data_IF_467558004661
#
_entry.id   IF_467558004661
#
_cell.length_a   1.000
_cell.length_b   1.000
_cell.length_c   1.000
_cell.angle_alpha   90.00
_cell.angle_beta   90.00
_cell.angle_gamma   90.00
#
_symmetry.space_group_name_H-M   'P 1'
#
loop_
_entity.id
_entity.type
_entity.pdbx_description
1 polymer ?
#
# COMPACT_ATOMS: atom_id res chain seq x y z
N UNK A 1 -3.54 -2.35 12.98
CA UNK A 1 -3.58 -3.33 11.79
C UNK A 1 -3.12 -4.91 11.90
N UNK A 2 -2.80 -5.17 12.52
CA UNK A 2 -1.97 -6.33 13.01
C UNK A 2 -3.07 -6.98 13.95
N UNK A 3 -3.92 -6.89 14.91
CA UNK A 3 -4.74 -7.38 15.33
C UNK A 3 -6.23 -7.70 14.77
N UNK A 4 -6.49 -7.28 13.22
CA UNK A 4 -7.45 -7.28 12.72
C UNK A 4 -7.14 -8.69 11.73
N UNK A 5 -5.74 -8.39 11.30
CA UNK A 5 -5.27 -9.96 10.58
C UNK A 5 -5.24 -11.03 11.29
N UNK A 6 -5.17 -10.74 12.69
CA UNK A 6 -5.44 -11.90 13.77
C UNK A 6 -6.79 -12.78 13.47
N UNK A 7 -7.52 -11.59 13.83
CA UNK A 7 -9.10 -11.77 13.41
C UNK A 7 -9.48 -12.60 11.72
N UNK A 8 -9.08 -11.86 11.09
CA UNK A 8 -9.61 -12.20 9.72
C UNK A 8 -8.50 -13.63 9.55
N UNK A 9 -7.43 -14.22 10.20
CA UNK A 9 -6.83 -15.93 9.75
C UNK A 9 -8.32 -16.59 11.02
N UNK A 10 -8.24 -16.35 12.08
CA UNK A 10 -9.48 -17.07 12.48
C UNK A 10 -11.02 -17.04 11.69
N UNK A 11 -11.44 -16.20 11.54
CA UNK A 11 -12.68 -15.77 10.53
C UNK A 11 -12.37 -16.87 9.02
N UNK A 12 -10.96 -17.11 8.73
CA UNK A 12 -10.75 -17.63 7.22
C UNK A 12 -11.12 -18.85 7.66
N UNK A 13 -12.20 -19.41 6.57
CA UNK A 13 -13.09 -21.40 6.34
C UNK A 13 -12.19 -21.83 5.72
N UNK A 14 -11.21 -21.33 4.81
CA UNK A 14 -10.33 -21.71 3.95
C UNK A 14 -9.02 -22.63 4.19
N UNK A 15 -8.49 -21.72 4.78
CA UNK A 15 -7.25 -22.28 5.69
C UNK A 15 -7.37 -23.20 7.01
N UNK A 16 -6.69 -24.02 6.72
CA UNK A 16 -6.06 -25.04 8.01
C UNK A 16 -6.10 -24.51 9.15
N UNK A 17 -6.20 -25.06 10.08
CA UNK A 17 -6.08 -24.50 12.04
C UNK A 17 -4.24 -24.61 12.02
N UNK A 18 -3.43 -25.40 11.25
CA UNK A 18 -2.36 -25.42 11.35
C UNK A 18 -1.32 -24.25 10.74
N UNK A 19 -2.09 -23.88 9.07
CA UNK A 19 -1.10 -22.79 8.67
C UNK A 19 -2.09 -21.13 8.86
N UNK A 20 -3.23 -21.25 9.90
CA UNK A 20 -3.68 -20.06 11.02
C UNK A 20 -2.56 -19.55 11.73
N UNK A 21 -2.05 -20.69 12.49
CA UNK A 21 -1.15 -20.52 13.29
C UNK A 21 0.17 -20.23 12.91
N UNK A 22 0.89 -20.64 11.87
CA UNK A 22 1.59 -20.18 10.72
C UNK A 22 1.80 -18.91 10.27
N UNK A 23 0.79 -18.20 10.24
CA UNK A 23 0.02 -16.76 9.45
C UNK A 23 0.38 -15.99 10.75
N UNK A 24 -0.51 -16.07 11.46
CA UNK A 24 -0.02 -15.56 12.88
C UNK A 24 1.13 -15.50 13.26
N UNK A 25 1.87 -16.81 13.45
CA UNK A 25 3.33 -16.59 14.29
C UNK A 25 4.49 -15.47 12.68
N UNK A 26 4.33 -15.66 12.08
CA UNK A 26 4.99 -14.92 10.40
C UNK A 26 4.20 -13.14 10.69
N UNK A 27 3.05 -12.75 10.96
CA UNK A 27 2.42 -11.66 11.69
C UNK A 27 3.09 -11.12 12.26
N UNK A 28 3.40 -11.74 13.48
CA UNK A 28 4.03 -11.47 14.79
C UNK A 28 5.64 -11.60 14.72
N UNK A 29 6.09 -11.99 14.06
CA UNK A 29 7.46 -12.26 13.81
C UNK A 29 8.06 -10.85 12.88
N UNK A 30 7.09 -10.13 12.14
CA UNK A 30 7.25 -8.80 11.78
C UNK A 30 7.70 -7.69 12.16
N UNK A 31 8.79 -7.09 12.03
CA UNK A 31 8.86 -5.76 12.48
C UNK A 31 8.70 -4.55 12.25
N UNK A 32 7.90 -3.61 12.78
CA UNK A 32 7.10 -1.93 12.34
C UNK A 32 8.66 -1.15 12.82
N UNK A 33 8.61 -0.51 11.96
CA UNK A 33 10.12 0.58 11.76
C UNK A 33 9.11 1.96 11.06
N UNK A 34 9.07 2.51 12.24
CA UNK A 34 8.59 4.40 12.05
C UNK A 34 9.44 5.51 11.53
N UNK A 35 9.14 6.33 10.58
CA UNK A 35 9.68 7.52 10.62
C UNK A 35 11.42 7.58 10.15
N UNK A 36 12.21 7.87 10.94
CA UNK A 36 13.77 7.79 10.99
C UNK A 36 14.61 7.28 11.62
N UNK A 37 15.73 6.86 11.37
CA UNK A 37 16.92 6.54 12.44
C UNK A 37 17.36 7.91 12.98
N UNK A 38 17.82 7.82 14.37
CA UNK A 38 17.96 8.62 15.29
C UNK A 38 19.04 9.25 15.10
N UNK A 39 20.16 8.46 14.14
CA UNK A 39 21.51 9.08 13.15
C UNK A 39 21.39 10.35 12.57
N UNK A 40 19.96 10.29 12.14
CA UNK A 40 19.77 11.29 11.06
C UNK A 40 19.70 12.54 12.07
N UNK A 41 19.34 12.58 12.85
CA UNK A 41 19.42 13.58 14.05
C UNK A 41 20.64 14.14 14.79
N UNK A 42 21.48 13.22 14.29
CA UNK A 42 23.46 13.69 15.51
C UNK A 42 24.10 14.02 14.34
N UNK A 43 24.18 15.36 14.24
CA UNK A 43 25.02 16.22 13.77
C UNK A 43 26.20 16.03 13.65
N UNK A 44 27.09 15.38 14.56
CA UNK A 44 28.27 14.93 14.50
C UNK A 44 28.51 14.24 13.00
N UNK A 45 27.67 13.06 12.89
CA UNK A 45 27.41 11.83 12.40
C UNK A 45 27.20 12.16 11.04
N UNK A 46 26.03 13.26 11.05
CA UNK A 46 26.08 14.00 9.65
C UNK A 46 26.84 14.87 8.92
N UNK A 47 27.31 15.71 9.80
CA UNK A 47 28.99 16.20 9.68
C UNK A 47 29.77 15.34 8.48
N UNK A 48 30.14 14.16 9.52
CA UNK A 48 31.41 13.08 9.15
C UNK A 48 31.03 12.26 7.93
N UNK A 49 29.34 12.32 7.21
CA UNK A 49 28.93 11.55 6.75
C UNK A 49 28.93 12.54 5.06
N UNK A 50 28.91 13.95 5.49
CA UNK A 50 29.17 15.02 4.13
C UNK A 50 30.70 15.13 3.73
N UNK A 51 31.41 14.81 5.02
CA UNK A 51 32.88 14.95 4.52
C UNK A 51 33.45 13.58 3.81
N UNK A 52 32.65 12.72 3.60
CA UNK A 52 33.24 11.22 2.74
C UNK A 52 32.69 11.54 1.54
N UNK A 53 31.44 12.56 1.04
CA UNK A 53 31.13 12.93 -0.34
C UNK A 53 30.84 14.16 -0.48
N UNK A 54 32.69 14.50 -1.49
CA UNK A 54 32.87 15.71 -1.77
C UNK A 54 32.19 16.08 -2.98
N UNK A 55 31.82 17.29 -2.80
CA UNK A 55 30.64 17.67 -4.10
C UNK A 55 31.45 18.44 -5.11
N UNK A 56 30.89 17.46 -6.53
CA UNK A 56 31.48 17.75 -7.68
C UNK A 56 31.24 19.24 -7.94
N UNK A 57 32.68 19.90 -8.34
CA UNK A 57 32.46 21.67 -8.74
C UNK A 57 31.48 21.76 -10.14
N UNK A 58 31.73 20.63 -11.13
CA UNK A 58 30.82 20.37 -12.12
C UNK A 58 30.38 19.04 -12.14
N UNK A 59 28.95 19.33 -12.97
CA UNK A 59 28.02 17.87 -12.76
C UNK A 59 28.18 17.91 -14.67
N UNK A 60 28.50 16.40 -14.39
CA UNK A 60 28.61 15.58 -15.66
C UNK A 60 27.74 13.82 -15.34
N UNK A 61 27.49 13.01 -16.36
CA UNK A 61 27.51 11.44 -16.32
C UNK A 61 28.24 11.03 -15.03
N UNK A 62 29.55 11.06 -14.77
CA UNK A 62 30.94 10.32 -14.39
C UNK A 62 30.73 10.87 -13.15
N UNK A 63 30.77 12.63 -13.05
CA UNK A 63 30.55 12.81 -11.64
C UNK A 63 29.62 12.76 -10.95
N UNK A 64 28.23 12.80 -11.53
CA UNK A 64 27.07 12.24 -10.83
C UNK A 64 26.85 10.46 -10.20
N UNK A 65 27.62 9.97 -11.25
CA UNK A 65 27.98 8.37 -11.08
C UNK A 65 28.91 8.24 -9.52
N UNK A 66 30.06 8.48 -9.85
CA UNK A 66 30.93 8.95 -8.63
C UNK A 66 30.50 9.24 -7.13
N UNK A 67 29.28 10.26 -7.44
CA UNK A 67 28.51 10.80 -6.26
C UNK A 67 27.57 10.02 -5.60
N UNK A 68 26.86 9.70 -6.38
CA UNK A 68 25.83 8.37 -6.09
C UNK A 68 26.64 7.24 -5.35
N UNK A 69 27.45 6.63 -5.94
CA UNK A 69 28.42 5.50 -5.31
C UNK A 69 29.17 5.96 -3.83
N UNK A 70 29.85 6.57 -3.65
CA UNK A 70 30.23 7.65 -2.55
C UNK A 70 29.21 7.89 -1.54
N UNK A 71 27.83 8.30 -2.18
CA UNK A 71 27.07 8.75 -1.00
C UNK A 71 26.14 7.39 -0.71
N UNK A 72 26.12 6.44 -1.40
CA UNK A 72 25.53 4.82 -0.93
C UNK A 72 26.80 4.24 -0.02
N UNK A 73 27.70 4.55 -0.55
CA UNK A 73 28.85 3.90 0.37
C UNK A 73 28.65 4.14 1.63
N UNK A 74 28.78 5.82 1.74
CA UNK A 74 28.81 6.59 2.83
C UNK A 74 27.74 6.31 3.80
N UNK A 75 26.62 6.61 3.36
CA UNK A 75 25.21 5.78 3.94
C UNK A 75 25.24 4.47 4.82
N UNK A 76 25.62 3.45 3.84
CA UNK A 76 26.29 2.33 4.26
C UNK A 76 26.84 2.50 5.60
N UNK A 77 28.18 3.03 5.62
CA UNK A 77 29.35 2.75 6.59
C UNK A 77 28.82 3.68 7.77
N UNK A 78 28.06 4.85 7.57
CA UNK A 78 27.59 5.23 9.13
C UNK A 78 25.98 4.98 9.72
N UNK A 79 25.72 3.51 8.43
CA UNK A 79 24.24 3.13 8.72
C UNK A 79 23.12 4.39 8.88
N UNK A 80 23.11 5.37 8.26
CA UNK A 80 22.68 6.51 8.21
C UNK A 80 20.77 6.33 8.51
N UNK A 81 20.85 5.15 7.35
CA UNK A 81 18.93 4.77 7.62
C UNK A 81 18.89 3.52 8.46
N UNK A 82 20.02 2.65 9.09
CA UNK A 82 20.06 1.91 10.33
C UNK A 82 18.80 0.73 9.06
N UNK A 83 17.63 0.77 10.72
CA UNK A 83 16.96 -0.07 10.55
C UNK A 83 15.91 0.41 9.19
N UNK A 84 15.57 1.32 9.12
CA UNK A 84 14.79 2.08 8.05
C UNK A 84 15.23 0.96 6.95
N UNK A 85 16.25 0.77 6.55
CA UNK A 85 17.00 0.46 4.84
C UNK A 85 16.32 0.91 3.74
N UNK A 86 15.97 2.53 4.23
CA UNK A 86 15.10 3.50 2.56
C UNK A 86 15.37 4.49 3.73
N UNK A 87 15.85 5.69 2.67
CA UNK A 87 15.09 6.90 2.64
C UNK A 87 14.37 7.32 3.52
N UNK A 88 14.53 7.94 4.65
CA UNK A 88 13.17 8.94 5.79
C UNK A 88 12.25 9.53 5.09
N UNK A 89 12.95 10.34 4.11
CA UNK A 89 12.12 10.97 2.82
C UNK A 89 11.48 10.90 1.82
N UNK A 90 11.51 9.33 1.44
CA UNK A 90 10.51 9.03 0.49
C UNK A 90 9.20 8.82 1.12
N UNK A 91 8.78 9.15 0.13
CA UNK A 91 6.87 9.00 0.09
C UNK A 91 6.92 7.35 0.23
N UNK A 92 7.25 6.67 0.19
CA UNK A 92 6.68 5.00 0.20
C UNK A 92 6.45 4.24 1.66
N UNK A 93 6.18 3.78 1.45
CA UNK A 93 5.96 2.33 2.57
C UNK A 93 6.93 0.94 1.98
N UNK A 94 7.11 -0.03 2.58
CA UNK A 94 8.05 -1.21 1.97
C UNK A 94 7.73 -2.20 2.90
N UNK A 95 7.40 -3.21 2.46
CA UNK A 95 7.75 -5.08 2.74
C UNK A 95 8.96 -5.24 2.52
N UNK A 96 9.64 -5.73 3.87
CA UNK A 96 11.32 -6.11 3.52
C UNK A 96 11.47 -7.69 3.83
N UNK A 97 10.37 -8.53 3.33
CA UNK A 97 10.52 -9.64 2.67
C UNK A 97 10.14 -10.22 3.72
N UNK A 98 9.00 -9.91 4.64
CA UNK A 98 8.33 -10.69 5.93
C UNK A 98 9.19 -10.48 6.94
N UNK A 99 10.20 -9.68 6.81
CA UNK A 99 11.30 -8.82 8.38
C UNK A 99 10.77 -8.03 9.02
N UNK A 100 10.53 -6.96 8.17
CA UNK A 100 10.05 -5.91 8.29
C UNK A 100 8.98 -4.87 7.46
N UNK A 101 7.90 -4.52 8.37
CA UNK A 101 7.24 -3.20 7.38
C UNK A 101 7.72 -1.97 8.18
N UNK A 102 8.67 -0.82 7.45
CA UNK A 102 9.07 0.37 6.88
C UNK A 102 7.70 1.30 6.47
N UNK A 103 7.71 2.31 7.26
CA UNK A 103 6.75 3.29 7.53
C UNK A 103 7.82 4.88 7.48
N UNK A 104 8.41 5.78 6.47
CA UNK A 104 9.81 6.73 6.41
C UNK A 104 8.87 7.76 6.89
N UNK A 105 9.08 8.86 7.84
CA UNK A 105 9.02 10.27 7.99
C UNK A 105 7.91 10.87 7.14
N UNK A 106 8.71 10.65 5.58
CA UNK A 106 8.16 10.89 4.02
C UNK A 106 6.73 10.70 3.73
N UNK A 107 6.25 9.80 4.00
CA UNK A 107 5.26 9.57 4.07
C UNK A 107 3.99 9.68 4.95
N UNK A 108 4.23 9.96 6.14
CA UNK A 108 3.53 10.43 7.37
C UNK A 108 3.59 12.15 7.70
N UNK A 109 2.90 12.22 6.80
CA UNK A 109 1.87 13.67 6.50
C UNK A 109 1.23 13.74 5.76
N UNK A 110 0.48 14.69 5.15
CA UNK A 110 -1.04 14.83 4.25
C UNK A 110 -0.29 14.44 2.62
N UNK A 111 -1.21 13.93 2.45
CA UNK A 111 -2.55 13.35 2.79
C UNK A 111 -2.83 12.41 3.44
N UNK A 112 -1.56 11.66 3.63
CA UNK A 112 -2.07 10.20 4.24
C UNK A 112 -1.93 10.41 5.64
N UNK A 113 -2.11 11.02 6.45
CA UNK A 113 -1.66 11.07 7.35
C UNK A 113 -1.46 12.38 8.67
N UNK A 114 -2.18 12.90 9.25
CA UNK A 114 -2.22 13.99 10.64
C UNK A 114 -2.81 13.79 11.73
N UNK A 115 -2.07 13.69 13.25
CA UNK A 115 -2.24 13.22 14.22
C UNK A 115 -3.75 14.17 14.48
N UNK A 116 -4.14 15.26 14.00
CA UNK A 116 -5.21 16.21 14.63
C UNK A 116 -6.69 15.92 13.67
N UNK A 117 -6.65 14.93 12.45
CA UNK A 117 -7.43 14.88 11.85
C UNK A 117 -8.38 13.59 12.03
N UNK A 118 -9.46 13.91 11.44
CA UNK A 118 -10.33 12.41 12.00
C UNK A 118 -9.92 11.24 11.59
N UNK A 119 -10.65 10.27 12.33
CA UNK A 119 -9.76 8.89 12.55
C UNK A 119 -10.53 8.07 10.19
N UNK A 120 -11.39 8.41 9.91
CA UNK A 120 -11.85 8.15 8.89
C UNK A 120 -10.78 8.82 7.90
N UNK A 121 -10.13 9.67 8.08
CA UNK A 121 -8.86 10.09 6.97
C UNK A 121 -7.74 9.50 7.26
N UNK A 122 -7.50 9.21 8.51
CA UNK A 122 -6.15 8.63 8.67
C UNK A 122 -5.90 7.08 8.94
N UNK A 123 -6.80 6.06 8.63
CA UNK A 123 -7.51 4.83 8.49
C UNK A 123 -7.56 4.91 6.82
N UNK A 124 -8.60 5.35 6.57
CA UNK A 124 -7.93 5.65 4.74
C UNK A 124 -7.39 6.03 3.94
N UNK A 125 -6.25 7.17 4.69
CA UNK A 125 -4.95 7.33 4.26
C UNK A 125 -4.05 6.28 4.42
N UNK A 126 -3.39 6.74 5.46
CA UNK A 126 -2.11 5.69 6.00
C UNK A 126 -2.39 4.49 5.99
N UNK A 127 -3.50 4.14 6.75
CA UNK A 127 -4.34 2.71 6.96
C UNK A 127 -4.25 1.76 6.04
N UNK A 128 -4.77 2.34 5.05
CA UNK A 128 -4.59 1.43 4.10
C UNK A 128 -3.35 0.90 3.09
N UNK A 129 -2.18 1.52 3.91
CA UNK A 129 -0.99 1.66 3.49
C UNK A 129 -0.53 0.29 4.18
N UNK A 130 -0.91 1.22 5.25
CA UNK A 130 0.15 -0.09 6.48
C UNK A 130 -0.62 -1.19 5.93
N UNK A 131 -1.81 -1.66 6.00
CA UNK A 131 -2.70 -2.79 5.71
C UNK A 131 -2.19 -3.42 4.41
N UNK A 132 -1.94 -2.82 3.67
CA UNK A 132 -1.05 -3.13 2.11
C UNK A 132 0.43 -4.14 2.49
N UNK A 133 1.29 -3.00 3.19
CA UNK A 133 2.49 -3.54 3.38
C UNK A 133 2.69 -4.51 4.76
N UNK A 134 1.29 -5.00 5.39
CA UNK A 134 1.02 -6.40 6.36
C UNK A 134 0.85 -7.09 5.20
N UNK A 135 0.27 -6.95 3.75
CA UNK A 135 -0.36 -7.78 3.31
C UNK A 135 1.06 -8.69 2.75
N UNK A 136 1.83 -8.11 2.21
CA UNK A 136 3.25 -8.70 1.56
C UNK A 136 3.91 -9.63 2.16
N UNK A 137 3.82 -9.26 3.85
CA UNK A 137 4.17 -10.65 4.60
C UNK A 137 3.57 -11.93 4.87
N UNK A 138 2.48 -12.01 3.43
CA UNK A 138 2.05 -13.33 3.60
C UNK A 138 1.60 -13.22 2.13
N UNK A 139 2.33 -13.01 1.16
CA UNK A 139 3.05 -13.39 -0.31
C UNK A 139 4.50 -14.51 0.04
N UNK A 140 4.23 -14.75 -1.86
CA UNK A 140 5.58 -15.28 -1.95
C UNK A 140 7.17 -14.61 -2.32
N UNK A 141 7.04 -13.21 -1.58
CA UNK A 141 8.40 -12.39 -1.87
C UNK A 141 9.07 -12.69 -0.03
N UNK A 142 8.35 -13.93 0.13
CA UNK A 142 9.36 -13.94 1.67
C UNK A 142 11.03 -14.34 1.38
N UNK A 143 11.55 -13.26 2.24
CA UNK A 143 13.66 -13.78 2.10
C UNK A 143 13.28 -14.47 3.19
N UNK A 144 12.57 -15.35 3.73
CA UNK A 144 12.62 -16.15 5.17
C UNK A 144 12.37 -17.58 4.38
N UNK A 145 13.35 -18.39 4.95
CA UNK A 145 13.68 -19.74 4.79
C UNK A 145 12.43 -20.63 5.42
N UNK A 146 11.09 -20.04 5.65
CA UNK A 146 10.22 -20.48 6.74
C UNK A 146 8.71 -21.27 5.46
N UNK A 147 9.66 -20.93 3.77
CA UNK A 147 8.75 -21.84 3.27
C UNK A 147 7.53 -20.96 2.65
N UNK A 148 6.60 -21.34 1.21
CA UNK A 148 5.39 -20.78 0.89
C UNK A 148 4.43 -21.39 2.66
N UNK A 149 3.38 -20.18 3.12
CA UNK A 149 2.59 -20.71 4.51
C UNK A 149 1.01 -19.83 3.62
N UNK A 150 0.32 -21.04 3.28
CA UNK A 150 -0.77 -21.01 2.77
C UNK A 150 -1.27 -20.14 1.21
N UNK A 151 -0.04 -19.25 0.91
CA UNK A 151 -0.28 -19.15 -0.15
C UNK A 151 0.11 -20.05 -1.51
N UNK A 152 0.82 -21.76 -1.19
CA UNK A 152 0.84 -22.42 -1.65
C UNK A 152 -0.19 -23.29 -1.86
N UNK A 153 -1.70 -23.05 -1.63
CA UNK A 153 -2.49 -23.86 -1.33
C UNK A 153 -3.36 -23.73 -2.55
N UNK A 154 -4.36 -24.32 -2.81
CA UNK A 154 -5.06 -24.49 -4.47
C UNK A 154 -6.25 -23.43 -4.00
N UNK A 155 -6.52 -23.61 -2.98
CA UNK A 155 -7.85 -22.74 -2.79
C UNK A 155 -6.67 -20.99 -2.91
N UNK A 156 -5.98 -20.89 -2.51
CA UNK A 156 -4.93 -19.45 -2.61
C UNK A 156 -4.94 -19.16 -3.71
N UNK A 157 -4.20 -20.40 -4.78
CA UNK A 157 -4.33 -19.84 -6.08
C UNK A 157 -5.65 -19.72 -7.24
N UNK A 158 -6.77 -20.14 -7.28
CA UNK A 158 -8.02 -19.99 -7.23
C UNK A 158 -8.36 -18.14 -7.16
N UNK A 159 -7.96 -18.16 -5.85
CA UNK A 159 -8.62 -16.62 -5.56
C UNK A 159 -7.46 -15.45 -6.58
N UNK A 160 -6.10 -15.94 -6.12
CA UNK A 160 -5.37 -15.30 -6.77
C UNK A 160 -5.57 -14.98 -8.44
N UNK A 161 -6.03 -16.17 -9.05
CA UNK A 161 -6.55 -15.60 -10.66
C UNK A 161 -7.24 -15.11 -10.94
N UNK A 162 -8.72 -14.99 -10.06
CA UNK A 162 -9.59 -14.10 -9.63
C UNK A 162 -9.18 -13.09 -10.18
N UNK A 163 -7.87 -12.39 -8.79
CA UNK A 163 -7.21 -10.86 -9.46
C UNK A 163 -6.61 -11.04 -11.10
N UNK A 164 -5.85 -11.73 -10.79
CA UNK A 164 -5.25 -12.30 -12.25
C UNK A 164 -6.24 -11.75 -13.73
N UNK A 165 -7.36 -12.35 -13.37
CA UNK A 165 -8.54 -12.04 -14.66
C UNK A 165 -9.31 -11.03 -14.72
N UNK A 166 -9.23 -10.49 -13.57
CA UNK A 166 -9.88 -9.21 -13.29
C UNK A 166 -9.00 -8.14 -13.77
N UNK A 167 -7.92 -7.50 -13.15
CA UNK A 167 -7.01 -6.67 -14.02
C UNK A 167 -6.42 -7.23 -15.22
N UNK A 168 -6.11 -8.40 -15.56
CA UNK A 168 -5.90 -8.82 -16.51
C UNK A 168 -6.95 -8.08 -18.24
N UNK A 169 -8.41 -7.81 -17.52
CA UNK A 169 -9.68 -7.88 -18.42
C UNK A 169 -9.56 -5.92 -18.13
N UNK A 170 -9.01 -5.56 -17.22
CA UNK A 170 -8.86 -3.89 -17.85
C UNK A 170 -8.29 -2.92 -18.50
N UNK A 171 -8.95 -2.42 -19.25
CA UNK A 171 -8.25 -1.53 -20.37
C UNK A 171 -8.75 0.23 -19.76
N UNK A 172 -7.27 0.61 -19.72
CA UNK A 172 -6.95 2.16 -19.40
C UNK A 172 -6.17 3.15 -20.58
N UNK A 173 -6.36 4.55 -20.37
CA UNK A 173 -5.88 5.18 -21.52
C UNK A 173 -6.15 6.59 -21.30
N UNK A 174 -5.85 7.22 -22.56
CA UNK A 174 -6.47 8.66 -22.55
C UNK A 174 -7.28 8.50 -24.13
N UNK A 175 -8.43 8.74 -23.95
CA UNK A 175 -9.57 8.78 -25.05
C UNK A 175 -9.76 9.96 -25.96
N UNK A 176 -8.55 10.79 -25.49
CA UNK A 176 -8.05 12.40 -26.27
C UNK A 176 -7.01 11.84 -27.02
N UNK A 177 -6.45 11.03 -26.66
CA UNK A 177 -5.05 10.72 -27.25
C UNK A 177 -5.07 9.58 -28.30
N UNK A 178 -6.34 8.49 -27.80
CA UNK A 178 -6.03 7.15 -28.85
C UNK A 178 -5.35 6.30 -28.00
N UNK A 179 -4.91 6.21 -26.88
CA UNK A 179 -3.99 5.25 -26.00
C UNK A 179 -5.31 4.60 -25.25
N UNK A 180 -5.18 3.22 -25.38
CA UNK A 180 -5.40 2.13 -24.91
C UNK A 180 -4.12 1.19 -24.36
N UNK A 181 -4.46 1.18 -23.48
CA UNK A 181 -3.57 -0.01 -22.79
C UNK A 181 -3.98 -1.09 -21.73
N UNK A 182 -4.09 -2.50 -22.01
CA UNK A 182 -4.30 -3.32 -21.18
C UNK A 182 -3.68 -3.80 -20.14
N UNK A 183 -4.45 -3.80 -18.73
CA UNK A 183 -3.99 -4.31 -17.46
C UNK A 183 -3.06 -5.72 -17.77
N UNK A 184 -1.96 -5.67 -16.99
CA UNK A 184 -1.27 -6.93 -16.91
C UNK A 184 -1.68 -7.66 -15.73
N UNK A 185 -2.35 -8.35 -15.35
CA UNK A 185 -3.58 -8.95 -14.74
C UNK A 185 -1.72 -9.80 -13.36
N UNK A 186 -0.99 -10.89 -14.76
CA UNK A 186 -0.04 -12.09 -13.87
C UNK A 186 1.20 -10.80 -13.46
N UNK A 187 1.61 -9.70 -14.19
CA UNK A 187 2.60 -8.97 -13.73
C UNK A 187 1.84 -8.01 -11.85
N UNK A 188 0.72 -7.97 -11.83
CA UNK A 188 -0.04 -6.52 -11.03
C UNK A 188 -0.98 -7.35 -9.97
N UNK A 189 -1.14 -8.71 -9.88
CA UNK A 189 -2.00 -9.29 -8.90
C UNK A 189 -1.70 -9.59 -7.49
N UNK A 190 -0.45 -9.41 -7.34
CA UNK A 190 0.22 -9.61 -6.00
C UNK A 190 -0.04 -7.37 -5.61
N UNK A 191 0.41 -6.62 -6.07
CA UNK A 191 -0.09 -5.45 -5.25
C UNK A 191 -1.89 -5.26 -5.61
N UNK A 192 -2.45 -5.83 -6.16
CA UNK A 192 -3.22 -5.59 -6.59
C UNK A 192 -4.47 -6.30 -5.38
N UNK A 193 -4.38 -7.58 -5.17
CA UNK A 193 -3.83 -8.43 -4.02
C UNK A 193 -3.62 -7.59 -2.22
N UNK A 194 -2.55 -7.03 -2.33
CA UNK A 194 -2.27 -6.15 -1.61
C UNK A 194 -3.50 -4.91 -0.72
N UNK A 195 -3.50 -4.13 -2.02
CA UNK A 195 -4.49 -3.32 -2.20
C UNK A 195 -6.00 -3.81 -1.61
N UNK A 196 -6.27 -4.34 -1.96
CA UNK A 196 -7.98 -5.16 -1.59
C UNK A 196 -7.88 -5.53 -0.53
N UNK A 197 -6.22 -6.07 -0.03
CA UNK A 197 -6.68 -6.55 1.72
C UNK A 197 -6.31 -5.79 2.76
N UNK A 198 -5.42 -4.37 2.23
CA UNK A 198 -4.74 -3.45 2.86
C UNK A 198 -6.08 -2.65 3.25
N UNK A 199 -7.13 -1.50 2.11
CA UNK A 199 -8.61 -1.49 2.46
C UNK A 199 -9.53 -1.94 3.55
N UNK A 200 -9.06 -3.65 3.26
CA UNK A 200 -10.52 -3.97 4.50
C UNK A 200 -10.32 -4.27 5.78
N UNK A 201 -8.87 -4.37 5.79
CA UNK A 201 -8.02 -4.33 6.94
C UNK A 201 -8.06 -2.62 8.26
N UNK A 202 -7.86 -1.55 6.93
CA UNK A 202 -7.85 -0.40 7.44
C UNK A 202 -9.60 -0.18 7.75
N UNK A 203 -10.43 -0.31 7.03
CA UNK A 203 -12.08 -0.48 7.06
C UNK A 203 -12.33 -0.68 8.53
N UNK A 204 -11.94 -2.39 8.75
CA UNK A 204 -12.54 -2.66 10.08
C UNK A 204 -11.59 -2.21 11.15
N UNK A 205 -10.56 -2.24 11.04
CA UNK A 205 -9.60 -1.24 12.42
C UNK A 205 -10.36 0.52 12.63
N UNK A 206 -10.69 1.15 11.70
CA UNK A 206 -11.54 1.94 11.93
C UNK A 206 -12.70 2.00 12.82
N UNK A 207 -13.57 0.93 12.10
CA UNK A 207 -14.53 0.87 12.34
C UNK A 207 -14.78 0.30 14.10
N UNK A 208 -13.50 -0.86 14.31
CA UNK A 208 -13.59 -0.81 15.98
C UNK A 208 -13.09 0.22 16.16
N UNK A 209 -12.06 1.06 15.82
CA UNK A 209 -11.38 2.46 16.74
C UNK A 209 -12.73 3.36 16.62
N UNK A 210 -13.57 3.54 15.92
CA UNK A 210 -14.88 4.80 15.87
C UNK A 210 -15.56 4.10 16.93
N UNK A 211 -15.76 2.96 17.02
CA UNK A 211 -16.71 2.03 17.65
C UNK A 211 -16.30 2.71 19.85
N UNK A 212 -15.36 2.45 19.61
CA UNK A 212 -14.20 1.97 21.55
C UNK A 212 -14.17 3.44 21.69
N UNK A 213 -13.84 5.04 20.59
CA UNK A 213 -13.76 5.99 20.91
C UNK A 213 -14.80 6.73 21.17
N UNK A 214 -16.26 6.75 20.04
CA UNK A 214 -17.32 7.30 20.09
C UNK A 214 -18.80 6.92 20.02
N UNK A 215 -18.71 5.57 20.46
CA UNK A 215 -19.90 4.54 20.22
C UNK A 215 -20.67 4.63 18.67
N UNK A 216 -21.91 5.02 18.96
CA UNK A 216 -22.90 5.13 17.97
C UNK A 216 -23.05 6.34 17.26
N UNK A 217 -22.26 7.29 17.80
CA UNK A 217 -22.56 8.61 17.31
C UNK A 217 -21.37 9.67 17.18
N UNK A 218 -20.45 9.07 16.46
CA UNK A 218 -18.98 9.80 16.18
C UNK A 218 -19.41 11.57 15.86
N UNK A 219 -18.91 12.56 15.80
CA UNK A 219 -18.94 13.31 15.58
C UNK A 219 -18.63 13.62 14.02
N UNK A 220 -19.76 14.51 13.12
CA UNK A 220 -19.68 14.73 11.85
C UNK A 220 -18.30 15.64 11.57
N UNK A 221 -17.53 15.63 10.42
CA UNK A 221 -17.14 16.72 9.96
C UNK A 221 -17.76 18.08 9.36
N UNK A 222 -17.34 19.26 10.15
CA UNK A 222 -17.86 20.53 9.74
C UNK A 222 -17.17 20.96 8.32
N UNK A 223 -18.51 21.30 7.70
CA UNK A 223 -18.09 21.93 6.38
C UNK A 223 -18.33 20.26 5.20
N UNK A 224 -18.58 19.11 6.01
CA UNK A 224 -18.97 18.12 5.25
C UNK A 224 -20.16 17.43 5.49
N UNK A 225 -20.77 18.08 6.05
CA UNK A 225 -22.10 17.26 7.50
C UNK A 225 -22.75 16.33 6.44
N UNK A 226 -22.43 16.54 4.81
CA UNK A 226 -23.43 15.95 3.76
C UNK A 226 -22.81 14.35 3.87
N UNK A 227 -21.76 14.43 4.36
CA UNK A 227 -21.33 12.80 4.36
C UNK A 227 -21.55 12.11 5.46
N UNK A 228 -21.15 11.15 5.22
CA UNK A 228 -21.29 9.93 6.28
C UNK A 228 -19.67 10.21 6.97
N UNK A 229 -19.13 9.52 7.88
CA UNK A 229 -17.82 9.17 8.42
C UNK A 229 -17.20 8.03 7.66
N UNK A 230 -18.50 7.36 7.26
CA UNK A 230 -18.16 5.72 6.39
C UNK A 230 -17.47 6.29 5.17
N UNK A 231 -18.52 7.24 4.36
CA UNK A 231 -18.09 8.08 3.03
C UNK A 231 -16.94 8.55 3.04
N UNK A 232 -16.64 9.32 4.11
CA UNK A 232 -15.36 9.92 4.05
C UNK A 232 -13.74 9.26 4.09
N UNK A 233 -14.70 8.07 4.80
CA UNK A 233 -13.45 6.90 4.66
C UNK A 233 -13.20 6.70 3.24
N UNK A 234 -13.96 6.36 2.62
CA UNK A 234 -13.56 5.77 0.96
C UNK A 234 -13.42 7.02 0.35
N UNK A 235 -13.53 8.59 0.81
CA UNK A 235 -13.01 9.35 -0.28
C UNK A 235 -11.38 9.47 0.13
N UNK A 236 -11.51 9.74 1.71
CA UNK A 236 -9.46 9.56 1.95
C UNK A 236 -9.24 8.71 1.19
N UNK A 237 -9.56 7.43 1.32
CA UNK A 237 -8.76 6.51 0.88
C UNK A 237 -8.45 6.64 -0.85
N UNK A 238 -9.66 7.47 -1.64
CA UNK A 238 -9.17 7.50 -2.81
C UNK A 238 -8.27 8.76 -3.28
N UNK A 239 -8.23 9.43 -2.40
CA UNK A 239 -6.95 11.06 -2.64
C UNK A 239 -5.67 10.84 -2.59
N UNK A 240 -4.93 10.08 -2.32
CA UNK A 240 -3.62 10.01 -2.55
C UNK A 240 -3.22 9.40 -3.94
N UNK A 241 -4.15 8.88 -4.41
CA UNK A 241 -4.29 8.10 -5.87
C UNK A 241 -4.69 9.66 -7.14
N UNK A 242 -5.23 10.56 -6.21
CA UNK A 242 -4.93 11.46 -7.00
C UNK A 242 -4.22 12.06 -7.88
N UNK A 243 -3.82 12.20 -9.28
CA UNK A 243 -2.70 12.64 -9.85
C UNK A 243 -3.09 12.21 -11.47
N UNK A 244 -2.22 13.01 -12.66
CA UNK A 244 -1.84 12.95 -13.76
C UNK A 244 -1.03 11.93 -13.96
N UNK A 245 -1.60 10.85 -14.55
CA UNK A 245 -0.25 9.99 -15.31
C UNK A 245 0.05 10.43 -16.25
N UNK A 246 1.35 10.87 -16.26
CA UNK A 246 2.47 11.05 -17.69
C UNK A 246 1.97 10.17 -18.86
N UNK A 247 1.90 8.69 -18.87
CA UNK A 247 1.17 8.27 -20.07
C UNK A 247 -0.04 8.13 -21.26
N UNK A 248 -0.26 9.33 -20.30
CA UNK A 248 -1.73 9.85 -20.82
C UNK A 248 -1.59 10.87 -21.91
N UNK A 249 -0.49 11.44 -22.06
CA UNK A 249 -0.09 13.05 -22.79
C UNK A 249 0.58 12.91 -24.11
N UNK A 250 0.44 13.82 -24.57
CA UNK A 250 0.80 13.65 -26.53
C UNK A 250 2.71 13.61 -26.22
N UNK A 251 3.04 13.94 -25.18
CA UNK A 251 4.31 15.11 -25.84
C UNK A 251 5.51 14.03 -24.74
N UNK A 252 5.31 13.23 -24.29
CA UNK A 252 6.11 12.63 -23.74
C UNK A 252 7.00 11.17 -23.98
N UNK A 253 7.82 11.07 -24.09
CA UNK A 253 8.55 10.09 -25.18
C UNK A 253 8.49 8.24 -24.71
N UNK A 254 8.62 7.80 -25.21
CA UNK A 254 8.12 6.10 -25.19
C UNK A 254 9.07 5.37 -23.90
N UNK A 255 10.58 6.49 -23.49
CA UNK A 255 10.88 5.92 -22.15
C UNK A 255 9.86 5.81 -20.54
N UNK A 256 8.85 6.53 -21.02
CA UNK A 256 7.98 6.76 -19.84
C UNK A 256 6.90 5.51 -19.26
N UNK A 257 6.88 4.44 -20.87
CA UNK A 257 6.04 3.25 -20.45
C UNK A 257 6.48 2.59 -19.30
N UNK A 258 7.37 2.70 -18.79
CA UNK A 258 8.30 2.14 -17.24
C UNK A 258 6.97 1.46 -16.63
N UNK A 259 5.35 2.31 -16.71
CA UNK A 259 4.31 2.00 -15.90
C UNK A 259 3.73 0.26 -16.49
N UNK A 260 4.35 -0.19 -18.01
CA UNK A 260 3.58 -1.47 -18.36
C UNK A 260 4.69 -2.56 -17.68
N UNK A 261 5.81 -1.68 -17.17
CA UNK A 261 6.90 -3.07 -16.22
C UNK A 261 6.78 -2.76 -14.46
N UNK A 262 5.67 -1.76 -14.47
CA UNK A 262 5.20 -1.79 -13.18
C UNK A 262 4.42 -2.75 -12.77
N UNK A 263 4.69 -3.23 -11.53
CA UNK A 263 3.80 -3.99 -10.89
C UNK A 263 2.35 -3.19 -10.15
N UNK A 264 2.23 -1.75 -9.75
CA UNK A 264 1.57 -1.43 -9.66
C UNK A 264 0.49 -0.92 -10.57
N UNK A 265 -0.80 -1.38 -11.03
CA UNK A 265 -1.69 -0.31 -12.02
C UNK A 265 -1.42 0.70 -11.88
N UNK A 266 -1.89 1.86 -12.66
CA UNK A 266 -2.18 3.14 -12.42
C UNK A 266 -2.92 3.53 -11.53
N UNK A 267 -2.95 4.36 -10.23
CA UNK A 267 -3.75 4.94 -9.30
C UNK A 267 -5.46 5.07 -9.60
N UNK A 268 -5.80 5.60 -10.85
CA UNK A 268 -7.57 5.34 -10.78
C UNK A 268 -7.45 3.74 -10.96
N UNK A 269 -6.90 2.80 -11.27
CA UNK A 269 -7.00 1.44 -11.27
C UNK A 269 -6.87 0.96 -10.58
N UNK A 270 -6.08 1.10 -9.15
CA UNK A 270 -6.22 0.75 -7.90
C UNK A 270 -7.17 1.28 -7.16
N UNK A 271 -7.45 2.98 -7.15
CA UNK A 271 -8.34 2.94 -6.13
C UNK A 271 -9.95 1.77 -7.18
N UNK A 272 -10.38 2.13 -8.44
CA UNK A 272 -11.69 1.72 -8.66
C UNK A 272 -12.07 0.20 -8.82
N UNK A 273 -10.72 -0.41 -8.66
CA UNK A 273 -10.97 -2.02 -9.20
C UNK A 273 -10.77 -2.76 -7.69
N UNK A 274 -10.10 -2.56 -6.31
CA UNK A 274 -9.93 -2.55 -5.68
C UNK A 274 -11.76 -2.23 -4.76
N UNK A 275 -12.51 -1.23 -5.01
CA UNK A 275 -13.42 -0.64 -4.56
C UNK A 275 -14.34 -1.41 -5.08
N UNK A 276 -14.58 -1.67 -5.96
CA UNK A 276 -15.66 -3.37 -7.03
C UNK A 276 -15.53 -4.23 -5.96
N UNK A 277 -14.31 -4.82 -5.93
CA UNK A 277 -13.77 -5.73 -5.06
C UNK A 277 -15.06 -6.01 -3.45
N UNK A 278 -15.19 -4.46 -3.01
CA UNK A 278 -15.08 -4.35 -1.66
C UNK A 278 -17.05 -3.67 -1.39
N UNK A 279 -17.74 -5.08 -0.38
CA UNK A 279 -18.89 -4.93 -0.43
C UNK A 279 -19.56 -3.56 0.34
N UNK A 280 -18.78 -3.12 1.71
CA UNK A 280 -18.90 -1.95 2.28
C UNK A 280 -18.84 -0.50 1.50
N UNK A 281 -18.19 -0.75 0.72
CA UNK A 281 -18.44 0.79 -0.43
C UNK A 281 -19.89 0.41 -1.19
N UNK A 282 -20.09 -0.59 -1.36
CA UNK A 282 -21.40 -0.48 -2.56
C UNK A 282 -22.41 -0.40 -1.71
N UNK A 283 -22.22 -1.29 -0.39
CA UNK A 283 -23.31 -0.64 1.15
C UNK A 283 -23.42 1.41 1.35
N UNK A 284 -22.06 1.26 1.59
CA UNK A 284 -22.11 3.15 1.88
C UNK A 284 -22.57 3.46 0.87
N UNK A 285 -22.36 3.59 -0.30
CA UNK A 285 -22.65 4.78 -1.08
C UNK A 285 -23.84 4.43 -1.82
N UNK A 286 -24.69 3.13 -1.41
CA UNK A 286 -25.57 2.47 -2.05
C UNK A 286 -25.74 2.02 -3.63
N UNK A 287 -25.06 1.20 -4.18
CA UNK A 287 -24.31 1.08 -5.29
C UNK A 287 -25.10 0.08 -5.49
N UNK A 288 -25.56 -0.03 -6.97
CA UNK A 288 -26.72 -1.08 -7.49
C UNK A 288 -26.18 -2.09 -8.01
N UNK A 289 -26.87 -3.28 -7.49
CA UNK A 289 -25.79 -4.42 -7.56
C UNK A 289 -25.64 -4.48 -9.70
N UNK A 290 -24.90 -5.27 -10.30
CA UNK A 290 -24.57 -5.17 -11.13
C UNK A 290 -24.11 -3.72 -12.32
N UNK A 291 -24.08 -2.66 -11.31
CA UNK A 291 -23.53 -1.81 -11.64
C UNK A 291 -21.77 -1.86 -11.97
N UNK A 292 -21.13 -0.95 -12.66
CA UNK A 292 -19.80 -0.89 -12.89
C UNK A 292 -19.05 -0.70 -11.57
N UNK A 293 -19.50 -0.18 -10.57
CA UNK A 293 -18.82 -0.20 -9.08
C UNK A 293 -19.16 -1.38 -8.26
N UNK A 294 -20.38 -1.80 -8.64
CA UNK A 294 -20.48 -2.93 -8.08
C UNK A 294 -20.82 -4.13 -8.52
N UNK A 295 -20.04 -5.14 -9.04
CA UNK A 295 -20.47 -6.37 -10.01
C UNK A 295 -20.37 -7.28 -8.56
N UNK A 296 -21.88 -8.32 -9.67
CA UNK A 296 -21.70 -9.26 -8.69
C UNK A 296 -20.77 -10.50 -8.22
N UNK A 297 -19.88 -10.56 -9.15
CA UNK A 297 -18.77 -11.64 -8.97
C UNK A 297 -17.58 -10.39 -8.53
N UNK A 298 -16.66 -10.81 -6.92
CA UNK A 298 -15.77 -10.03 -6.76
C UNK A 298 -14.63 -10.82 -5.65
N UNK A 299 -13.46 -10.09 -6.13
CA UNK A 299 -12.20 -11.28 -5.65
C UNK A 299 -11.99 -10.77 -4.30
N UNK A 300 -11.46 -11.90 -3.88
CA UNK A 300 -11.39 -11.72 -2.34
C UNK A 300 -10.37 -13.01 -1.88
N UNK A 301 -9.12 -12.50 -1.36
CA UNK A 301 -8.17 -13.69 -0.80
C UNK A 301 -8.73 -14.43 0.60
N UNK A 302 -8.46 -13.10 1.78
CA UNK A 302 -8.87 -13.57 2.82
C UNK A 302 -10.35 -13.31 3.28
N UNK A 303 -10.90 -14.09 3.67
CA UNK A 303 -12.83 -13.28 4.48
C UNK A 303 -12.40 -13.02 5.65
N UNK A 304 -13.84 -12.02 5.50
CA UNK A 304 -13.78 -10.89 6.92
C UNK A 304 -15.81 -11.06 6.46
N UNK A 305 -16.12 -11.61 7.74
CA UNK A 305 -17.51 -11.23 7.82
C UNK A 305 -17.65 -10.07 8.08
N UNK A 306 -18.83 -9.25 7.70
CA UNK A 306 -19.61 -7.67 8.11
C UNK A 306 -19.36 -7.45 6.36
#
# INVERSE_FOLDING_TARGET
MRRVFHQIFDENTWLASETKAKLKQRLNDVEERYGYNKHALDRQKIDDFYEMIPMPQEWNAVTFLQFEDRASWAASEFHLFGDLVTDPLRINAVNLADRAIVIPIGIITTPFYDPTWPLEFNYGGIGQIIGHEFTHTFDDRSALPKGNVGNDTKEYREKEKCFVDQFGGVTYGNPRLNISIQGNGKLQHKETIADSNGIRVAWRAYLEKRKQLYGRNPPKLPGLQEFTNDQLFFLAQAQPACGRTPAIYPNQNRKELSWLHDEHPIGSVRVNEKLKNFNAFATTFKCKLNSTVNPEKKCRVWRYYH
#
